data_IF_450530178228
#
_entry.id   IF_450530178228
#
_cell.length_a   1.000
_cell.length_b   1.000
_cell.length_c   1.000
_cell.angle_alpha   90.00
_cell.angle_beta   90.00
_cell.angle_gamma   90.00
#
_symmetry.space_group_name_H-M   'P 1'
#
loop_
_entity.id
_entity.type
_entity.pdbx_description
1 polymer ?
#
# COMPACT_ATOMS: atom_id res chain seq x y z
N UNK A 1 -12.20 31.25 9.81
CA UNK A 1 -12.08 30.07 9.07
C UNK A 1 -11.91 30.02 7.66
N UNK A 2 -10.20 29.82 7.09
CA UNK A 2 -10.84 30.50 5.45
C UNK A 2 -11.70 29.17 4.26
N UNK A 3 -12.71 29.28 3.76
CA UNK A 3 -13.18 28.48 3.16
C UNK A 3 -12.36 27.61 2.09
N UNK A 4 -11.39 26.96 2.54
CA UNK A 4 -11.19 25.79 1.44
C UNK A 4 -11.96 25.95 0.12
N UNK A 5 -11.42 26.39 -0.87
CA UNK A 5 -12.29 26.00 -2.21
C UNK A 5 -12.58 24.84 -3.00
N UNK A 6 -11.78 23.62 -2.14
CA UNK A 6 -11.55 21.96 -2.63
C UNK A 6 -11.39 21.48 -1.09
N UNK A 7 -12.49 20.35 -1.37
CA UNK A 7 -12.20 19.59 -0.14
C UNK A 7 -10.88 18.79 0.25
N UNK A 8 -9.68 18.70 0.75
CA UNK A 8 -8.50 18.41 1.31
C UNK A 8 -8.78 16.67 1.91
N UNK A 9 -8.32 16.15 1.10
CA UNK A 9 -7.76 14.09 2.32
C UNK A 9 -7.09 14.00 2.13
N UNK A 10 -6.64 13.54 3.44
CA UNK A 10 -5.22 12.90 4.16
C UNK A 10 -5.35 11.38 3.48
N UNK A 11 -4.50 11.44 2.73
CA UNK A 11 -4.33 9.44 2.08
C UNK A 11 -2.95 9.39 3.19
N UNK A 12 -3.13 8.40 4.00
CA UNK A 12 -2.36 7.42 5.20
C UNK A 12 -2.09 6.10 5.03
N UNK A 13 -0.97 5.97 5.04
CA UNK A 13 -0.06 4.83 4.45
C UNK A 13 -0.35 3.94 6.15
N UNK A 14 -0.08 2.34 5.68
CA UNK A 14 -0.72 1.79 6.71
C UNK A 14 -0.07 1.61 7.93
N UNK A 15 1.32 1.97 7.89
CA UNK A 15 1.92 1.94 9.21
C UNK A 15 1.84 3.35 10.17
N UNK A 16 0.85 4.53 9.75
CA UNK A 16 0.71 5.32 10.45
C UNK A 16 0.19 5.11 12.08
N UNK A 17 -0.05 4.09 12.32
CA UNK A 17 -0.55 3.66 13.83
C UNK A 17 0.83 3.45 14.68
N UNK A 18 1.55 2.86 14.51
CA UNK A 18 2.74 2.64 14.73
C UNK A 18 3.45 3.67 15.21
N UNK A 19 3.47 4.67 14.83
CA UNK A 19 4.48 5.87 14.38
C UNK A 19 4.35 7.21 15.42
N UNK A 20 3.00 7.14 15.37
CA UNK A 20 2.58 8.47 16.08
C UNK A 20 2.53 8.19 17.82
N UNK A 21 3.55 8.99 18.71
CA UNK A 21 3.33 8.96 20.15
C UNK A 21 2.20 9.33 20.76
N UNK A 22 1.31 8.40 21.83
CA UNK A 22 0.29 9.32 22.05
C UNK A 22 -0.86 8.90 21.55
N UNK A 23 -0.84 8.92 20.72
CA UNK A 23 -1.83 9.08 20.02
C UNK A 23 -2.85 7.47 19.51
N UNK A 24 -3.54 7.39 19.89
CA UNK A 24 -4.44 6.43 20.11
C UNK A 24 -5.49 6.18 18.27
N UNK A 25 -6.18 4.95 18.37
CA UNK A 25 -6.70 4.54 16.79
C UNK A 25 -7.87 5.68 16.82
N UNK A 26 -7.96 5.91 15.74
CA UNK A 26 -8.92 7.21 15.09
C UNK A 26 -8.56 8.64 15.73
N UNK A 27 -7.84 8.48 16.69
CA UNK A 27 -7.93 10.15 17.09
C UNK A 27 -6.80 10.53 15.77
N UNK A 28 -5.94 10.06 15.35
CA UNK A 28 -5.21 10.90 13.73
C UNK A 28 -6.16 11.34 13.14
N UNK A 29 -7.35 10.54 12.71
CA UNK A 29 -8.51 11.54 12.05
C UNK A 29 -9.47 12.57 12.27
N UNK A 30 -9.48 12.64 13.93
CA UNK A 30 -10.37 13.81 14.10
C UNK A 30 -8.39 14.63 14.20
N UNK A 31 -7.95 14.47 14.54
CA UNK A 31 -6.45 15.62 14.04
C UNK A 31 -6.37 16.09 12.79
N UNK A 32 -6.63 15.60 11.96
CA UNK A 32 -6.18 15.90 10.55
C UNK A 32 -7.92 16.78 10.40
N UNK A 33 -8.89 16.46 10.69
CA UNK A 33 -10.19 17.21 10.55
C UNK A 33 -9.87 18.83 11.48
N UNK A 34 -9.00 18.71 12.54
CA UNK A 34 -9.13 19.91 13.12
C UNK A 34 -7.60 21.18 12.50
N UNK A 35 -7.12 20.46 11.65
CA UNK A 35 -6.12 20.93 10.90
C UNK A 35 -6.77 21.15 9.31
N UNK A 36 -7.84 21.03 9.32
CA UNK A 36 -9.01 21.56 8.10
C UNK A 36 -9.28 20.41 6.98
N UNK A 37 -8.61 19.43 7.09
CA UNK A 37 -8.50 18.26 6.24
C UNK A 37 -10.24 18.08 6.63
N UNK A 38 -11.21 17.96 5.28
CA UNK A 38 -12.16 17.05 4.88
C UNK A 38 -12.17 16.19 5.28
N UNK A 39 -11.49 15.23 5.45
CA UNK A 39 -11.38 13.84 5.84
C UNK A 39 -9.95 13.14 5.59
N UNK A 40 -9.66 11.89 6.37
CA UNK A 40 -9.10 10.36 6.52
C UNK A 40 -9.17 9.55 5.75
N UNK A 41 -8.13 9.13 4.91
CA UNK A 41 -8.74 7.99 4.32
C UNK A 41 -7.41 6.65 4.27
N UNK A 42 -7.43 5.64 4.71
CA UNK A 42 -6.84 4.93 4.97
C UNK A 42 -6.15 4.28 4.12
N UNK A 43 -5.06 3.78 3.63
CA UNK A 43 -3.99 3.27 2.07
C UNK A 43 -4.61 1.43 2.38
N UNK A 44 -4.72 1.07 2.93
CA UNK A 44 -5.01 -0.27 3.77
C UNK A 44 -5.80 -1.05 3.00
N UNK A 45 -7.31 0.06 2.71
CA UNK A 45 -8.20 -0.75 1.78
C UNK A 45 -7.75 -0.60 0.54
N UNK A 46 -7.18 0.39 -0.02
CA UNK A 46 -6.82 0.07 -1.49
C UNK A 46 -5.30 -0.99 -1.51
N UNK A 47 -4.76 -1.06 -0.67
CA UNK A 47 -3.75 -2.30 -0.35
C UNK A 47 -4.45 -3.72 -0.24
N UNK A 48 -5.79 -3.92 0.14
CA UNK A 48 -6.70 -4.65 0.01
C UNK A 48 -7.27 -4.77 -1.21
N UNK A 49 -7.56 -4.00 -2.11
CA UNK A 49 -8.08 -3.97 -3.30
C UNK A 49 -7.32 -4.41 -4.58
N UNK A 50 -5.53 -3.76 -4.35
CA UNK A 50 -4.36 -4.33 -4.73
C UNK A 50 -3.74 -5.98 -4.59
N UNK A 51 -4.23 -6.54 -2.93
CA UNK A 51 -4.28 -7.60 -3.03
C UNK A 51 -4.94 -8.45 -3.87
N UNK A 52 -6.33 -8.21 -4.04
CA UNK A 52 -6.97 -8.68 -5.10
C UNK A 52 -6.33 -8.85 -6.28
N UNK A 53 -6.01 -7.19 -6.87
CA UNK A 53 -5.42 -7.80 -8.06
C UNK A 53 -4.57 -8.57 -8.53
N UNK A 54 -3.37 -8.19 -7.60
CA UNK A 54 -2.20 -9.12 -7.31
C UNK A 54 -2.11 -10.50 -7.39
N UNK A 55 -3.50 -10.93 -6.87
CA UNK A 55 -3.62 -12.85 -6.65
C UNK A 55 -3.98 -13.35 -7.89
N UNK A 56 -5.09 -12.27 -8.67
CA UNK A 56 -5.61 -12.72 -9.99
C UNK A 56 -4.28 -12.56 -10.86
N UNK A 57 -3.59 -11.71 -10.91
CA UNK A 57 -2.44 -12.07 -11.73
C UNK A 57 -1.91 -12.86 -11.78
N UNK A 58 -1.07 -13.03 -10.20
CA UNK A 58 -0.22 -14.24 -9.85
C UNK A 58 -0.86 -15.43 -10.90
N UNK A 59 -2.60 -15.73 -10.72
CA UNK A 59 -3.01 -16.47 -10.60
C UNK A 59 -3.01 -16.60 -12.71
N UNK A 60 -3.12 -15.39 -13.34
CA UNK A 60 -2.94 -15.57 -14.95
C UNK A 60 -1.51 -15.66 -15.17
N UNK A 61 -0.77 -15.27 -14.49
CA UNK A 61 0.89 -15.22 -15.25
C UNK A 61 1.92 -16.54 -15.06
N UNK A 62 0.93 -17.81 -13.57
CA UNK A 62 1.82 -18.12 -13.06
C UNK A 62 0.96 -20.07 -13.34
N UNK A 63 1.27 -19.80 -15.07
CA UNK A 63 0.83 -21.41 -15.26
C UNK A 63 1.62 -22.58 -15.38
N UNK A 64 3.11 -22.32 -14.79
CA UNK A 64 4.22 -23.37 -15.14
C UNK A 64 4.81 -23.32 -14.00
N UNK A 65 5.70 -24.53 -13.34
CA UNK A 65 6.52 -23.80 -12.05
C UNK A 65 7.79 -23.34 -12.56
N UNK A 66 7.98 -22.98 -13.95
CA UNK A 66 8.93 -21.95 -14.14
C UNK A 66 8.81 -20.35 -13.74
N UNK A 67 7.15 -20.28 -14.54
CA UNK A 67 6.90 -19.17 -14.18
C UNK A 67 7.33 -18.19 -12.73
N UNK A 68 7.17 -17.04 -13.35
CA UNK A 68 7.47 -16.54 -11.23
C UNK A 68 7.28 -14.83 -11.65
N UNK A 69 6.35 -14.12 -10.43
CA UNK A 69 6.13 -12.87 -11.03
C UNK A 69 6.91 -12.22 -9.54
N UNK A 70 7.25 -11.17 -10.10
CA UNK A 70 7.30 -9.90 -8.95
C UNK A 70 6.78 -8.71 -8.37
N UNK A 71 6.72 -8.80 -7.49
CA UNK A 71 5.49 -8.22 -6.67
C UNK A 71 6.04 -7.11 -6.13
N UNK A 72 5.17 -6.73 -5.20
CA UNK A 72 6.01 -4.99 -4.40
C UNK A 72 5.56 -3.98 -5.64
N UNK A 73 4.95 -4.09 -6.16
CA UNK A 73 4.73 -2.67 -7.15
C UNK A 73 4.52 -1.68 -6.43
N UNK A 74 4.35 -1.53 -5.11
CA UNK A 74 4.07 -0.35 -4.11
C UNK A 74 5.56 0.31 -3.68
N UNK A 75 6.53 -0.41 -3.73
CA UNK A 75 7.87 -0.04 -3.68
C UNK A 75 8.68 0.59 -4.62
N UNK A 76 8.46 1.75 -4.73
CA UNK A 76 9.19 2.77 -5.63
C UNK A 76 10.57 2.55 -6.06
N UNK A 77 11.57 2.54 -4.59
CA UNK A 77 13.06 2.01 -4.85
C UNK A 77 13.01 0.40 -5.46
N UNK A 78 12.41 -0.41 -5.87
CA UNK A 78 12.15 -1.92 -5.50
C UNK A 78 11.86 -1.55 -7.52
N UNK A 79 10.83 -0.85 -7.84
CA UNK A 79 10.72 -1.04 -9.12
C UNK A 79 11.65 -0.01 -9.66
N UNK A 80 11.90 1.11 -9.42
CA UNK A 80 12.99 2.04 -10.14
C UNK A 80 14.63 0.72 -10.24
N UNK A 81 14.71 -0.12 -9.34
CA UNK A 81 15.67 -0.71 -9.22
C UNK A 81 15.90 -2.12 -10.71
N UNK A 82 14.62 -2.71 -10.53
CA UNK A 82 14.08 -2.87 -12.16
C UNK A 82 14.38 -2.43 -13.08
N UNK A 83 13.66 -1.48 -12.52
CA UNK A 83 13.77 -0.89 -14.56
C UNK A 83 14.95 -0.32 -14.96
N UNK A 84 15.67 0.03 -14.14
CA UNK A 84 17.35 0.50 -14.18
C UNK A 84 18.47 -0.68 -14.57
N UNK A 85 18.42 -1.51 -13.37
CA UNK A 85 19.46 -2.40 -13.79
C UNK A 85 18.93 -4.08 -14.23
N UNK A 86 17.79 -4.29 -14.31
CA UNK A 86 17.16 -5.34 -15.29
C UNK A 86 16.09 -5.14 -15.20
N UNK A 87 16.06 -4.57 -16.75
CA UNK A 87 14.63 -3.95 -18.02
C UNK A 87 14.18 -4.72 -18.37
N UNK A 88 14.71 -6.31 -18.79
CA UNK A 88 14.09 -6.87 -18.99
C UNK A 88 13.14 -8.09 -18.02
N UNK A 89 13.79 -7.75 -16.59
CA UNK A 89 12.70 -8.45 -15.69
C UNK A 89 11.35 -7.53 -15.41
N UNK A 90 10.85 -5.97 -16.10
CA UNK A 90 10.11 -5.28 -16.40
C UNK A 90 8.41 -6.08 -16.97
N UNK A 91 8.91 -7.14 -17.50
CA UNK A 91 8.12 -7.73 -17.88
C UNK A 91 6.73 -8.68 -17.35
N UNK A 92 7.85 -8.82 -15.54
CA UNK A 92 7.40 -9.95 -15.05
C UNK A 92 7.35 -9.44 -13.75
N UNK A 93 6.65 -8.04 -13.53
CA UNK A 93 6.57 -6.96 -12.78
C UNK A 93 4.77 -6.75 -13.27
N UNK A 94 3.63 -7.16 -12.14
CA UNK A 94 2.44 -6.94 -12.56
C UNK A 94 2.01 -5.08 -13.11
N UNK A 95 1.30 -5.07 -13.82
CA UNK A 95 0.66 -3.47 -14.17
C UNK A 95 0.07 -2.57 -13.00
N UNK A 96 -0.05 -2.99 -11.84
CA UNK A 96 -0.70 -2.93 -10.29
C UNK A 96 0.34 -1.37 -9.81
N UNK A 97 -0.65 -0.45 -9.67
CA UNK A 97 -0.50 1.05 -9.36
C UNK A 97 -0.30 0.69 -7.41
N UNK A 98 0.64 1.69 -7.04
CA UNK A 98 0.44 1.67 -5.28
C UNK A 98 -0.30 1.61 -4.96
N UNK A 99 -0.68 1.32 -3.75
CA UNK A 99 -1.83 1.56 -2.82
C UNK A 99 -2.08 3.42 -2.65
N UNK A 100 -1.39 3.73 -2.25
CA UNK A 100 -1.39 5.46 -2.84
C UNK A 100 -1.74 5.91 -3.71
N UNK A 101 -1.61 5.78 -5.19
CA UNK A 101 -1.73 5.89 -5.89
C UNK A 101 -3.24 6.11 -6.25
N UNK A 102 -3.43 4.20 -5.90
CA UNK A 102 -5.02 3.56 -5.53
C UNK A 102 -6.06 4.48 -5.34
N UNK A 103 -5.28 5.07 -4.38
CA UNK A 103 -6.23 5.71 -3.13
C UNK A 103 -6.78 7.44 -3.52
N UNK A 104 -5.40 7.83 -4.32
CA UNK A 104 -5.48 9.01 -4.68
C UNK A 104 -6.63 9.24 -5.90
N UNK A 105 -6.55 8.26 -6.70
CA UNK A 105 -7.16 8.24 -8.02
C UNK A 105 -8.83 8.02 -7.79
N UNK A 106 -9.12 7.20 -6.43
CA UNK A 106 -10.22 6.39 -6.36
C UNK A 106 -10.72 8.12 -5.24
N UNK A 107 -10.38 8.68 -4.82
CA UNK A 107 -11.03 9.67 -3.90
C UNK A 107 -10.75 10.84 -4.85
N UNK A 108 -10.34 11.37 -5.82
CA UNK A 108 -10.43 12.26 -6.35
C UNK A 108 -11.72 11.57 -7.55
N UNK A 109 -12.19 10.41 -7.90
CA UNK A 109 -13.29 10.10 -8.63
C UNK A 109 -14.68 10.33 -7.86
N UNK A 110 -14.52 9.95 -6.18
CA UNK A 110 -15.91 9.63 -5.88
C UNK A 110 -15.57 11.59 -5.35
N UNK A 111 -15.17 12.08 -4.86
CA UNK A 111 -15.27 13.93 -5.34
C UNK A 111 -14.51 14.91 -6.11
N UNK A 112 -15.20 14.60 -7.21
CA UNK A 112 -14.10 15.33 -8.22
C UNK A 112 -13.67 16.77 -7.62
N UNK A 113 -12.37 17.21 -8.00
CA UNK A 113 -12.02 18.52 -7.17
C UNK A 113 -11.47 18.62 -5.84
N UNK A 114 -11.15 16.85 -4.89
CA UNK A 114 -10.39 16.56 -4.27
C UNK A 114 -9.33 16.75 -4.44
N UNK A 115 -8.88 17.27 -3.09
CA UNK A 115 -6.72 17.87 -3.15
C UNK A 115 -6.67 16.04 -2.18
N UNK A 116 -5.41 15.36 -2.56
CA UNK A 116 -5.42 14.56 -2.16
C UNK A 116 -3.56 14.76 -1.73
N UNK A 117 -3.99 14.29 -0.07
CA UNK A 117 -2.02 14.41 0.56
C UNK A 117 -1.93 13.15 1.16
N UNK A 118 -1.10 12.53 0.89
CA UNK A 118 -0.47 11.31 0.89
C UNK A 118 0.59 11.57 2.57
N UNK A 119 0.22 10.96 2.99
CA UNK A 119 0.99 10.70 4.40
C UNK A 119 1.79 9.33 4.89
N UNK A 120 3.16 9.50 4.80
CA UNK A 120 4.00 8.17 5.07
C UNK A 120 5.29 8.40 5.72
N UNK A 121 5.90 6.74 5.63
CA UNK A 121 7.13 6.66 5.81
C UNK A 121 8.36 6.82 4.60
N UNK A 122 7.72 7.12 3.72
CA UNK A 122 8.73 7.24 2.68
C UNK A 122 9.08 8.23 1.50
N UNK A 123 10.38 8.65 1.66
CA UNK A 123 10.85 10.13 0.72
C UNK A 123 10.87 9.45 -0.69
N UNK A 124 10.92 8.11 -1.65
CA UNK A 124 10.80 7.92 -2.40
C UNK A 124 9.15 7.88 -2.95
N UNK A 125 8.03 7.51 -2.36
CA UNK A 125 6.53 8.08 -2.67
C UNK A 125 6.90 9.86 -3.25
N UNK A 126 7.50 10.43 -2.72
CA UNK A 126 7.42 11.90 -3.35
C UNK A 126 7.94 11.99 -4.51
N UNK A 127 8.84 11.07 -5.49
CA UNK A 127 9.23 10.67 -6.54
C UNK A 127 8.19 10.38 -7.84
N UNK A 128 7.58 9.45 -7.00
CA UNK A 128 6.39 8.66 -7.77
C UNK A 128 5.26 8.93 -7.71
N UNK A 129 4.87 10.32 -6.95
CA UNK A 129 3.55 10.83 -7.00
C UNK A 129 3.75 11.83 -8.08
N UNK A 130 5.09 11.94 -8.32
CA UNK A 130 5.22 12.97 -9.76
C UNK A 130 5.87 12.29 -11.34
N UNK A 131 5.86 10.79 -11.31
CA UNK A 131 5.81 9.78 -12.61
C UNK A 131 4.56 10.65 -13.44
N UNK A 132 5.40 10.54 -14.57
CA UNK A 132 4.01 11.02 -15.67
C UNK A 132 2.59 10.37 -15.50
N UNK A 133 3.19 8.89 -15.38
CA UNK A 133 1.87 7.90 -15.30
C UNK A 133 0.65 7.84 -14.61
N UNK A 134 1.49 8.84 -12.84
CA UNK A 134 0.68 8.20 -11.97
C UNK A 134 0.34 10.14 -11.38
N UNK A 135 0.80 11.27 -12.31
CA UNK A 135 0.68 12.40 -11.22
C UNK A 135 -0.09 13.10 -11.37
N UNK A 136 -1.50 12.27 -11.82
CA UNK A 136 -3.12 12.86 -11.32
C UNK A 136 -3.65 12.50 -10.17
N UNK A 137 -2.90 11.14 -9.17
CA UNK A 137 -3.37 10.99 -8.39
C UNK A 137 -2.96 11.74 -7.21
N UNK A 138 -1.57 11.71 -7.08
CA UNK A 138 -1.17 12.76 -5.20
C UNK A 138 -0.77 14.07 -5.62
N UNK A 139 -1.65 15.01 -4.90
CA UNK A 139 -1.34 16.48 -4.87
C UNK A 139 0.23 16.84 -4.05
N UNK A 140 0.15 16.49 -3.28
CA UNK A 140 1.14 16.34 -2.07
C UNK A 140 1.70 15.54 -0.68
N UNK A 141 3.24 14.69 -0.77
CA UNK A 141 3.25 14.10 -0.36
C UNK A 141 4.19 14.42 0.97
N UNK A 142 3.59 14.06 2.17
CA UNK A 142 4.13 14.39 3.74
C UNK A 142 4.37 12.75 3.96
N UNK A 143 5.93 13.12 4.81
CA UNK A 143 6.06 12.26 5.74
C UNK A 143 5.65 12.19 6.94
N UNK A 144 5.86 11.13 7.94
CA UNK A 144 5.21 10.80 9.40
C UNK A 144 6.00 12.01 10.10
N UNK A 145 7.77 12.22 9.77
CA UNK A 145 8.07 13.03 10.60
C UNK A 145 7.43 14.58 10.05
N UNK A 146 7.65 15.10 8.78
CA UNK A 146 6.90 16.43 8.92
C UNK A 146 5.63 16.41 8.58
N UNK A 147 4.85 15.67 9.38
CA UNK A 147 3.50 15.30 10.06
C UNK A 147 3.47 15.85 11.86
N UNK A 148 4.27 15.06 11.94
CA UNK A 148 4.80 15.31 13.55
C UNK A 148 5.45 16.58 14.13
N UNK A 149 6.03 17.05 13.13
CA UNK A 149 6.61 18.81 12.71
C UNK A 149 5.48 19.26 12.73
N UNK A 150 3.53 18.91 12.45
CA UNK A 150 3.23 20.19 11.72
C UNK A 150 2.02 19.88 13.21
N UNK A 151 1.89 18.85 14.27
CA UNK A 151 1.17 18.66 14.85
C UNK A 151 1.88 19.33 16.10
N UNK A 152 3.53 19.47 16.43
CA UNK A 152 3.75 20.62 17.42
C UNK A 152 3.72 21.51 16.73
N UNK A 153 3.86 22.19 15.64
CA UNK A 153 3.20 23.47 15.60
C UNK A 153 2.15 23.90 15.60
N UNK A 154 1.10 23.22 15.50
CA UNK A 154 -0.19 23.16 15.69
C UNK A 154 -0.52 23.11 17.16
N UNK A 155 0.25 23.06 18.28
CA UNK A 155 -0.24 22.50 19.35
C UNK A 155 -1.14 21.80 19.25
N UNK A 156 -0.96 20.55 19.05
CA UNK A 156 -2.12 19.24 19.63
C UNK A 156 -1.91 18.81 20.10
N UNK A 157 -2.71 18.54 21.43
CA UNK A 157 -2.44 17.78 22.31
C UNK A 157 -3.31 16.59 22.28
N UNK A 158 -2.74 15.77 22.45
CA UNK A 158 -3.78 14.24 21.58
C UNK A 158 -4.64 13.70 22.61
N UNK A 159 -4.36 14.12 23.94
CA UNK A 159 -5.14 13.71 25.87
C UNK A 159 -6.56 14.28 25.36
N UNK A 160 -7.23 15.03 24.69
CA UNK A 160 -8.25 15.44 24.88
C UNK A 160 -9.11 15.28 23.54
N UNK A 161 -8.57 14.49 22.53
CA UNK A 161 -9.18 14.23 20.89
C UNK A 161 -9.84 13.41 21.30
N UNK A 162 -11.10 13.29 21.10
CA UNK A 162 -12.34 12.39 20.57
C UNK A 162 -11.52 11.03 19.19
N UNK A 163 -11.83 9.56 19.53
CA UNK A 163 -11.70 8.86 18.57
C UNK A 163 -12.74 8.69 17.53
N UNK A 164 -12.66 8.86 16.41
CA UNK A 164 -13.01 8.83 15.16
C UNK A 164 -12.78 7.27 14.18
N UNK A 165 -13.37 6.30 15.02
CA UNK A 165 -12.58 5.80 14.25
C UNK A 165 -13.44 4.54 13.43
N UNK A 166 -12.86 4.06 12.14
CA UNK A 166 -13.90 3.94 10.98
C UNK A 166 -12.64 2.68 10.49
N UNK A 167 -13.29 1.63 10.81
CA UNK A 167 -12.14 0.41 10.49
C UNK A 167 -12.86 -0.26 8.70
N UNK A 168 -11.96 0.19 7.33
CA UNK A 168 -12.37 -0.42 6.69
C UNK A 168 -11.48 -1.24 5.85
N UNK A 169 -10.27 -1.75 6.24
CA UNK A 169 -9.29 -2.57 5.93
C UNK A 169 -9.29 -3.94 6.48
N UNK A 170 -9.07 -4.92 5.66
CA UNK A 170 -8.80 -6.27 6.45
C UNK A 170 -7.69 -6.96 6.78
N UNK A 171 -7.16 -7.81 7.09
CA UNK A 171 -5.97 -8.22 7.62
C UNK A 171 -4.41 -8.26 6.36
N UNK A 172 -5.25 -8.20 5.14
CA UNK A 172 -4.69 -8.44 3.77
C UNK A 172 -3.66 -6.73 3.72
N UNK A 173 -4.52 -5.67 3.93
CA UNK A 173 -4.24 -4.38 3.75
C UNK A 173 -3.73 -3.84 4.93
N UNK A 174 -3.99 -4.38 6.47
CA UNK A 174 -2.80 -3.69 7.07
C UNK A 174 -1.47 -4.35 7.09
N UNK A 175 -1.01 -5.81 6.93
CA UNK A 175 -0.01 -6.37 6.76
C UNK A 175 0.63 -5.78 5.58
N UNK A 176 0.74 -4.91 4.66
CA UNK A 176 1.72 -4.90 3.73
C UNK A 176 2.60 -3.51 4.40
N UNK A 177 2.74 -2.94 5.23
CA UNK A 177 3.44 -2.05 6.01
C UNK A 177 4.79 -2.76 6.45
N UNK A 178 4.60 -4.79 6.56
CA UNK A 178 5.93 -5.27 7.04
C UNK A 178 6.47 -6.02 5.95
N UNK A 179 8.01 -6.07 6.03
CA UNK A 179 8.18 -7.13 5.26
C UNK A 179 7.53 -8.48 5.06
N UNK A 180 7.52 -9.10 3.66
CA UNK A 180 6.40 -10.23 3.70
C UNK A 180 5.11 -10.16 4.03
N UNK A 181 4.48 -8.97 3.93
CA UNK A 181 3.35 -8.13 4.37
C UNK A 181 2.52 -8.71 2.98
N UNK A 182 2.71 -8.10 1.58
CA UNK A 182 2.51 -8.37 0.23
C UNK A 182 2.23 -9.63 -0.17
N UNK A 183 3.63 -10.85 0.35
CA UNK A 183 3.22 -12.23 -0.26
C UNK A 183 2.64 -12.57 0.67
N UNK A 184 2.32 -12.60 1.95
CA UNK A 184 1.28 -12.91 2.75
C UNK A 184 -0.33 -12.83 2.37
N UNK A 185 -0.21 -11.71 2.24
CA UNK A 185 -1.77 -11.19 1.50
C UNK A 185 -2.36 -11.55 0.26
N UNK A 186 -1.51 -11.38 -0.65
CA UNK A 186 -1.93 -12.50 -1.77
C UNK A 186 -1.91 -14.37 -1.53
N UNK A 187 -0.74 -14.29 -1.33
CA UNK A 187 -1.33 -16.23 -0.66
C UNK A 187 -2.18 -16.29 -0.12
N UNK A 188 -2.50 -15.75 0.91
CA UNK A 188 -4.42 -15.74 1.69
C UNK A 188 -5.17 -15.41 1.14
N UNK A 189 -4.89 -14.33 -0.39
CA UNK A 189 -6.32 -13.93 -1.08
C UNK A 189 -6.20 -15.22 -2.32
N UNK A 190 -5.12 -15.93 -2.68
CA UNK A 190 -4.99 -16.66 -3.85
C UNK A 190 -5.84 -17.55 -3.68
N UNK A 191 -5.52 -18.50 -2.16
CA UNK A 191 -6.62 -19.66 -1.53
C UNK A 191 -7.85 -19.15 -1.83
N UNK A 192 -8.16 -17.91 -1.11
CA UNK A 192 -9.59 -18.16 -0.96
C UNK A 192 -10.47 -17.63 -2.18
N UNK A 193 -9.51 -17.38 -2.78
CA UNK A 193 -10.17 -16.75 -4.52
C UNK A 193 -10.19 -18.23 -5.55
N UNK A 194 -9.04 -18.66 -5.92
CA UNK A 194 -8.66 -19.64 -6.36
C UNK A 194 -8.20 -21.11 -5.25
N UNK A 195 -9.14 -22.06 -4.51
CA UNK A 195 -8.84 -22.52 -3.59
C UNK A 195 -8.20 -23.90 -4.78
N UNK A 196 -8.57 -24.52 -6.04
CA UNK A 196 -8.19 -25.72 -6.66
C UNK A 196 -7.16 -25.10 -7.67
N UNK A 197 -6.56 -24.12 -6.99
CA UNK A 197 -5.30 -23.81 -8.19
C UNK A 197 -3.79 -24.39 -7.98
N UNK A 198 -3.43 -25.47 -8.79
CA UNK A 198 -2.56 -25.93 -8.18
C UNK A 198 -0.84 -25.80 -7.87
N UNK A 199 -0.75 -24.91 -8.48
CA UNK A 199 0.43 -23.88 -8.04
C UNK A 199 0.53 -22.96 -7.24
N UNK A 200 0.96 -23.11 -5.66
CA UNK A 200 0.83 -21.81 -5.06
C UNK A 200 2.15 -21.01 -4.68
N UNK A 201 1.44 -19.86 -4.16
CA UNK A 201 2.80 -18.90 -4.09
C UNK A 201 4.00 -19.05 -3.12
N UNK A 202 5.09 -19.90 -4.02
CA UNK A 202 6.14 -19.81 -3.15
C UNK A 202 7.22 -18.48 -3.01
N UNK A 203 6.62 -17.87 -1.79
CA UNK A 203 7.37 -16.33 -1.80
C UNK A 203 8.92 -16.79 -1.06
N UNK A 204 10.08 -15.59 -1.90
CA UNK A 204 10.74 -14.98 -1.18
C UNK A 204 10.82 -13.59 -0.86
N UNK A 205 11.67 -13.29 -0.19
CA UNK A 205 11.50 -11.69 -0.03
C UNK A 205 12.83 -10.93 0.29
N UNK A 206 12.82 -9.98 0.28
CA UNK A 206 14.20 -9.01 0.41
C UNK A 206 13.84 -8.12 0.96
N UNK A 207 14.70 -7.22 1.27
CA UNK A 207 14.45 -6.04 2.21
C UNK A 207 15.83 -4.98 2.19
N UNK A 208 15.61 -3.59 2.12
CA UNK A 208 17.59 -3.07 1.82
C UNK A 208 17.81 -3.27 0.32
N UNK A 209 18.14 -2.09 -0.27
CA UNK A 209 18.72 -1.94 -1.49
C UNK A 209 19.65 -3.02 -2.00
N UNK A 210 21.05 -3.29 -0.39
CA UNK A 210 21.63 -4.66 -0.90
C UNK A 210 21.17 -5.96 -1.43
N UNK A 211 19.93 -6.34 -0.35
CA UNK A 211 19.58 -7.73 -0.58
C UNK A 211 18.48 -7.85 -1.70
N UNK A 212 17.64 -6.72 -2.09
CA UNK A 212 17.32 -6.33 -2.84
C UNK A 212 17.63 -6.43 -4.37
N UNK A 213 19.11 -6.28 -4.47
CA UNK A 213 19.67 -6.04 -5.90
C UNK A 213 20.14 -7.78 -5.72
N UNK A 214 20.81 -7.86 -4.53
CA UNK A 214 20.86 -9.71 -4.32
C UNK A 214 20.18 -10.74 -5.03
N UNK A 215 19.13 -10.30 -4.38
CA UNK A 215 17.76 -11.11 -4.81
C UNK A 215 17.77 -11.26 -6.12
N UNK A 216 17.40 -9.98 -6.88
CA UNK A 216 17.53 -10.18 -8.44
C UNK A 216 18.76 -10.43 -9.29
N UNK A 217 20.08 -10.76 -9.06
CA UNK A 217 21.06 -11.10 -9.22
C UNK A 217 20.81 -12.84 -9.05
N UNK A 218 20.37 -13.33 -7.99
CA UNK A 218 20.48 -14.67 -7.93
C UNK A 218 19.06 -15.43 -8.43
N UNK A 219 17.98 -14.91 -8.91
CA UNK A 219 16.89 -14.89 -9.86
C UNK A 219 17.60 -15.18 -11.24
N UNK A 220 18.41 -14.29 -11.60
CA UNK A 220 19.03 -14.22 -13.27
C UNK A 220 19.90 -15.34 -13.77
N UNK A 221 20.65 -15.89 -12.37
CA UNK A 221 21.18 -16.82 -12.22
C UNK A 221 20.46 -18.23 -12.05
N UNK A 222 19.42 -17.92 -11.70
CA UNK A 222 18.59 -19.60 -11.40
C UNK A 222 18.65 -19.83 -10.50
N UNK A 223 19.34 -19.01 -9.28
CA UNK A 223 19.20 -19.46 -8.20
C UNK A 223 18.38 -20.46 -7.02
N UNK A 224 17.19 -19.93 -7.70
CA UNK A 224 16.04 -19.42 -6.84
C UNK A 224 15.00 -20.36 -7.63
N UNK A 225 13.84 -20.94 -6.74
CA UNK A 225 12.92 -21.44 -7.02
C UNK A 225 11.37 -21.30 -6.71
N UNK A 226 11.86 -20.04 -6.30
CA UNK A 226 10.42 -19.30 -5.89
C UNK A 226 9.57 -18.54 -6.99
N UNK A 227 8.36 -18.18 -7.46
CA UNK A 227 7.78 -18.15 -7.78
C UNK A 227 6.57 -16.74 -7.64
N UNK A 228 7.50 -16.21 -6.81
CA UNK A 228 6.87 -14.63 -6.08
C UNK A 228 8.27 -14.26 -5.90
N UNK A 229 8.58 -12.72 -5.98
CA UNK A 229 9.55 -11.90 -5.27
C UNK A 229 9.46 -10.63 -5.09
N UNK A 230 9.06 -10.94 -3.99
CA UNK A 230 8.64 -9.20 -2.91
C UNK A 230 10.25 -8.82 -2.71
N UNK A 231 10.39 -7.42 -2.91
CA UNK A 231 11.46 -6.56 -2.80
C UNK A 231 11.01 -5.18 -2.32
N UNK A 232 11.56 -4.94 -0.97
CA UNK A 232 11.49 -3.64 -0.08
C UNK A 232 12.18 -2.75 0.12
N UNK A 233 12.73 -1.61 -0.61
CA UNK A 233 13.89 -0.91 -0.36
C UNK A 233 14.08 -0.17 1.10
N UNK A 234 13.40 -0.57 1.62
CA UNK A 234 13.89 -0.36 3.31
C UNK A 234 14.16 -2.00 4.16
N UNK A 235 14.79 -1.84 4.99
CA UNK A 235 14.93 -2.79 5.51
C UNK A 235 13.85 -3.43 6.62
N UNK A 236 13.46 -4.28 6.69
CA UNK A 236 12.07 -4.40 7.35
C UNK A 236 10.34 -3.86 6.92
N UNK A 237 10.33 -3.20 5.77
CA UNK A 237 9.73 -2.40 4.95
C UNK A 237 9.33 -1.32 5.30
N UNK A 238 7.98 -0.69 4.56
CA UNK A 238 7.54 0.39 5.34
C UNK A 238 7.70 1.11 6.36
N UNK A 239 7.55 0.25 7.27
CA UNK A 239 7.76 0.30 8.91
C UNK A 239 9.13 0.85 9.24
N UNK A 240 10.10 0.79 8.44
CA UNK A 240 11.48 1.01 8.76
C UNK A 240 11.80 2.08 7.57
N UNK A 241 11.04 2.90 7.00
CA UNK A 241 11.12 3.58 6.43
C UNK A 241 11.82 4.68 6.63
N UNK A 242 12.60 5.97 6.09
CA UNK A 242 13.84 6.56 6.25
C UNK A 242 13.36 7.91 7.22
N UNK A 243 11.44 8.15 7.10
CA UNK A 243 11.27 9.28 8.21
C UNK A 243 10.18 8.60 8.90
N UNK A 244 10.02 7.35 9.50
CA UNK A 244 9.39 6.75 10.41
C UNK A 244 9.93 7.66 12.30
N UNK A 245 9.10 7.53 13.39
CA UNK A 245 9.34 7.73 13.77
C UNK A 245 9.77 7.12 15.39
N UNK A 246 9.35 6.18 15.31
CA UNK A 246 9.98 5.05 16.13
C UNK A 246 11.03 3.38 15.67
N UNK A 247 11.45 3.11 16.25
CA UNK A 247 12.35 1.56 16.34
C UNK A 247 11.29 0.79 15.23
N UNK A 248 12.11 0.29 14.70
CA UNK A 248 11.51 -0.73 13.38
C UNK A 248 10.63 -1.89 13.75
N UNK A 249 11.42 -2.32 14.76
CA UNK A 249 10.99 -3.75 15.51
C UNK A 249 9.63 -3.26 16.66
N UNK A 250 9.69 -2.36 17.29
CA UNK A 250 8.60 -2.40 17.65
C UNK A 250 7.28 -1.11 16.80
N UNK A 251 7.52 -0.86 15.29
CA UNK A 251 6.97 -0.58 14.39
C UNK A 251 5.92 -2.03 13.79
N UNK A 252 7.03 -2.89 13.81
CA UNK A 252 6.28 -3.93 12.76
C UNK A 252 5.97 -4.82 14.17
N UNK A 253 6.36 -4.87 15.40
CA UNK A 253 5.05 -5.58 16.04
C UNK A 253 3.90 -5.04 16.31
N UNK A 254 3.76 -3.32 16.48
CA UNK A 254 2.40 -2.81 16.56
C UNK A 254 1.22 -3.08 14.68
N UNK A 255 1.91 -3.01 14.35
CA UNK A 255 1.38 -3.14 12.90
C UNK A 255 0.88 -4.89 12.89
N UNK A 256 1.55 -5.47 13.25
CA UNK A 256 1.21 -6.95 13.39
C UNK A 256 -0.20 -7.31 14.07
N UNK A 257 0.23 -6.84 15.39
CA UNK A 257 -0.95 -6.80 16.37
C UNK A 257 -2.63 -6.08 16.22
N UNK A 258 -1.90 -4.98 15.03
CA UNK A 258 -3.17 -4.24 14.71
C UNK A 258 -4.24 -5.10 13.07
N UNK A 259 -2.93 -5.67 12.47
CA UNK A 259 -3.51 -6.48 11.23
C UNK A 259 -4.16 -7.89 11.74
N UNK A 260 -3.95 -8.57 13.23
CA UNK A 260 -4.70 -9.67 13.38
C UNK A 260 -6.11 -9.48 13.99
N UNK A 261 -6.22 -8.28 14.55
CA UNK A 261 -7.65 -7.27 15.39
C UNK A 261 -8.51 -6.99 14.08
N UNK A 262 -7.96 -7.23 12.80
CA UNK A 262 -9.25 -7.23 11.40
C UNK A 262 -10.31 -7.97 11.48
N UNK A 263 -11.53 -7.96 11.43
CA UNK A 263 -12.43 -8.52 11.43
C UNK A 263 -12.38 -9.10 10.30
N UNK A 264 -12.21 -9.07 8.73
CA UNK A 264 -11.85 -9.58 7.64
C UNK A 264 -10.83 -10.02 7.23
N UNK A 265 -10.37 -11.63 7.18
CA UNK A 265 -9.20 -12.17 6.80
C UNK A 265 -8.46 -11.51 5.75
N UNK A 266 -9.39 -11.59 4.26
CA UNK A 266 -8.91 -11.38 2.97
C UNK A 266 -9.62 -10.29 2.56
N UNK A 267 -9.40 -9.61 0.89
CA UNK A 267 -10.27 -8.31 0.76
C UNK A 267 -11.55 -8.76 -0.03
N UNK A 268 -11.55 -10.01 0.05
CA UNK A 268 -13.07 -10.19 -0.76
C UNK A 268 -13.94 -11.27 0.39
N UNK A 269 -13.55 -11.31 1.94
CA UNK A 269 -14.50 -11.12 2.54
C UNK A 269 -14.90 -9.90 3.19
N UNK A 270 -14.31 -8.38 2.77
CA UNK A 270 -14.28 -7.06 3.58
C UNK A 270 -15.43 -6.26 2.01
N UNK A 271 -16.53 -6.38 2.85
CA UNK A 271 -18.06 -5.41 2.59
C UNK A 271 -17.55 -4.08 2.00
N UNK A 272 -16.63 -3.57 2.35
CA UNK A 272 -15.90 -2.30 1.92
C UNK A 272 -15.47 -2.36 0.63
N UNK A 273 -14.56 -3.28 0.92
CA UNK A 273 -14.05 -3.43 -0.55
C UNK A 273 -15.10 -3.65 -1.94
N UNK A 274 -15.29 -4.53 -1.55
CA UNK A 274 -16.94 -5.33 -2.60
C UNK A 274 -17.85 -4.08 -3.08
N UNK A 275 -18.32 -3.31 -1.70
CA UNK A 275 -18.93 -1.79 -2.23
C UNK A 275 -18.01 -0.95 -2.70
N UNK A 276 -16.92 -0.23 -2.34
CA UNK A 276 -15.83 0.15 -2.90
C UNK A 276 -15.88 -0.12 -4.59
N UNK A 277 -15.74 -1.42 -5.15
CA UNK A 277 -15.33 -1.83 -6.02
C UNK A 277 -16.45 -1.51 -6.53
N UNK A 278 -18.04 -1.88 -6.79
CA UNK A 278 -19.00 -2.03 -7.60
C UNK A 278 -19.91 -0.56 -7.62
N UNK A 279 -19.04 0.38 -6.99
CA UNK A 279 -19.24 2.09 -7.20
C UNK A 279 -18.39 2.85 -7.88
N UNK A 280 -17.20 2.13 -7.90
CA UNK A 280 -16.27 2.22 -9.51
C UNK A 280 -16.32 1.63 -10.96
N UNK A 281 -17.77 0.51 -10.59
CA UNK A 281 -18.45 -0.56 -11.81
C UNK A 281 -17.91 -1.36 -11.99
N UNK A 282 -16.68 -1.96 -11.19
CA UNK A 282 -16.12 -3.03 -11.14
C UNK A 282 -17.39 -4.43 -10.40
N UNK A 283 -18.08 -4.88 -11.41
CA UNK A 283 -18.79 -5.46 -10.66
C UNK A 283 -18.61 -7.42 -10.49
N UNK A 284 -17.38 -7.69 -11.22
CA UNK A 284 -16.47 -9.12 -10.48
C UNK A 284 -15.22 -9.02 -10.54
N UNK A 285 -14.69 -9.53 -9.76
CA UNK A 285 -12.95 -9.20 -9.47
C UNK A 285 -12.32 -9.36 -10.45
N UNK A 286 -12.90 -10.36 -11.68
CA UNK A 286 -12.13 -10.57 -12.87
C UNK A 286 -11.76 -9.21 -13.05
N UNK A 287 -12.73 -8.48 -13.37
CA UNK A 287 -12.87 -7.64 -14.05
C UNK A 287 -11.79 -6.29 -13.59
N UNK A 288 -11.12 -6.70 -12.31
CA UNK A 288 -10.04 -5.99 -12.22
C UNK A 288 -8.36 -6.05 -12.79
N UNK A 289 -8.71 -7.41 -13.64
CA UNK A 289 -7.27 -7.31 -14.55
C UNK A 289 -7.75 -6.51 -15.53
N UNK A 290 -9.04 -6.43 -15.93
CA UNK A 290 -9.33 -5.17 -17.03
C UNK A 290 -9.08 -3.95 -16.77
N UNK A 291 -9.19 -3.33 -15.76
CA UNK A 291 -9.32 -1.76 -15.01
C UNK A 291 -7.61 -1.57 -15.93
N UNK A 292 -7.31 -0.29 -16.54
CA UNK A 292 -6.20 0.15 -17.22
C UNK A 292 -6.56 1.61 -16.69
N UNK A 293 -7.19 1.87 -15.82
CA UNK A 293 -7.36 3.44 -15.69
C UNK A 293 -6.71 3.61 -13.99
N UNK A 294 -7.68 2.82 -12.85
CA UNK A 294 -7.72 3.53 -11.54
C UNK A 294 -6.13 2.70 -11.10
N UNK A 295 -6.26 1.27 -11.26
CA UNK A 295 -5.37 0.08 -10.31
C UNK A 295 -4.72 -0.18 -11.69
N UNK A 296 -4.29 0.25 -12.65
CA UNK A 296 -2.90 0.14 -13.49
C UNK A 296 -2.04 1.24 -13.22
N UNK A 297 -0.75 0.50 -13.88
CA UNK A 297 0.30 1.74 -14.42
C UNK A 297 0.77 1.52 -15.93
N UNK A 298 1.36 2.70 -16.90
CA UNK A 298 1.49 3.19 -17.66
C UNK A 298 2.68 2.35 -17.89
N UNK A 299 2.96 1.36 -17.74
CA UNK A 299 4.87 1.61 -17.71
C UNK A 299 5.84 1.42 -18.93
#
# INVERSE_FOLDING_TARGET
MHEATAPVFAVVAPAFLSQFKDIEDGQLRTIFKRLGFSGMVEVSLFADILTLKEALEFDLMIQTEKDYMLTSCCCPVWIQMIRKLHPELLKKVPGSVSPMVACGRVVKRLVPGAITVFVGPCLAKKAEAREADVADAIDHVLTFKEVADLFEAARIDPADIPTDLREHSSFAGRIYAVSKGVSEAVAVTLDRIRPDKPIKVKAVQADGVPECKRLLDDLEQGKTTANFLEGMGCAGGCVGGPRSLIDRAVATAKVRDYAVQALYPTPIDNPYVVELLQRLGIRTIEELLEDQEVFARHL
#
